data_IF_205202263371
#
_entry.id   IF_205202263371
#
_cell.length_a   1.000
_cell.length_b   1.000
_cell.length_c   1.000
_cell.angle_alpha   90.00
_cell.angle_beta   90.00
_cell.angle_gamma   90.00
#
_symmetry.space_group_name_H-M   'P 1'
#
loop_
_entity.id
_entity.type
_entity.pdbx_description
1 polymer ?
#
# COMPACT_ATOMS: atom_id res chain seq x y z
N UNK A 1 11.33 -16.97 22.48
CA UNK A 1 12.37 -17.19 22.47
C UNK A 1 13.35 -15.80 21.97
N UNK A 2 15.08 -15.46 22.16
CA UNK A 2 15.54 -15.12 21.86
C UNK A 2 15.15 -13.92 20.66
N UNK A 3 14.33 -14.16 19.51
CA UNK A 3 13.66 -13.41 18.34
C UNK A 3 12.60 -12.98 17.98
N UNK A 4 12.26 -13.47 19.34
CA UNK A 4 10.31 -12.57 19.36
C UNK A 4 9.97 -14.10 19.33
N UNK A 5 10.12 -15.08 18.73
CA UNK A 5 8.92 -15.98 18.65
C UNK A 5 8.29 -16.89 19.76
N UNK A 6 7.38 -17.71 19.84
CA UNK A 6 6.67 -17.98 20.48
C UNK A 6 7.61 -19.51 21.11
N UNK A 7 7.34 -19.80 22.29
CA UNK A 7 8.34 -21.24 23.12
C UNK A 7 7.22 -21.97 23.57
N UNK A 8 7.17 -23.02 23.28
CA UNK A 8 6.34 -24.19 24.01
C UNK A 8 6.98 -24.10 25.45
N UNK A 9 5.83 -24.02 26.25
CA UNK A 9 6.36 -24.45 27.85
C UNK A 9 5.34 -24.94 28.18
N UNK A 10 5.91 -26.29 28.75
CA UNK A 10 4.54 -26.96 29.91
C UNK A 10 4.55 -26.62 31.19
N UNK A 11 3.61 -26.49 32.18
CA UNK A 11 3.91 -26.39 33.51
C UNK A 11 5.01 -26.74 34.26
N UNK A 12 5.75 -26.39 35.17
CA UNK A 12 6.65 -27.24 35.61
C UNK A 12 5.42 -28.01 36.76
N UNK A 13 5.97 -29.76 37.29
CA UNK A 13 5.50 -30.47 37.97
C UNK A 13 4.14 -30.36 38.79
N UNK A 14 4.45 -29.54 39.84
CA UNK A 14 3.31 -28.92 40.70
C UNK A 14 2.31 -28.67 39.67
N UNK A 15 1.99 -28.10 38.98
CA UNK A 15 0.60 -27.75 38.75
C UNK A 15 0.26 -29.11 37.23
N UNK A 16 0.98 -29.58 36.86
CA UNK A 16 0.52 -30.90 35.88
C UNK A 16 -0.07 -32.17 36.32
N UNK A 17 0.11 -32.43 37.03
CA UNK A 17 -0.33 -33.80 37.98
C UNK A 17 0.52 -35.03 37.20
N UNK A 18 -0.31 -36.00 37.05
CA UNK A 18 0.08 -36.76 36.79
C UNK A 18 -0.16 -37.28 34.88
N UNK A 19 -0.65 -36.12 34.40
CA UNK A 19 -1.37 -36.38 33.02
C UNK A 19 -0.45 -36.27 32.20
N UNK A 20 -0.40 -36.75 30.93
CA UNK A 20 -0.02 -35.89 30.23
C UNK A 20 -0.22 -35.39 29.17
N UNK A 21 0.26 -33.49 29.19
CA UNK A 21 -0.07 -32.50 28.71
C UNK A 21 0.23 -32.48 27.14
N UNK A 22 -0.30 -32.16 26.58
CA UNK A 22 0.12 -32.61 24.90
C UNK A 22 1.10 -30.77 24.83
N UNK A 23 2.39 -31.28 24.39
CA UNK A 23 3.28 -29.93 23.93
C UNK A 23 3.03 -29.45 22.59
N UNK A 24 2.37 -28.03 22.83
CA UNK A 24 1.72 -27.18 21.52
C UNK A 24 2.73 -27.73 20.52
N UNK A 25 2.34 -28.23 19.63
CA UNK A 25 3.45 -28.24 17.45
C UNK A 25 3.45 -26.77 17.87
N UNK A 26 4.61 -27.25 16.53
CA UNK A 26 5.28 -25.52 16.46
C UNK A 26 4.21 -25.27 15.07
N UNK A 27 2.97 -25.73 14.72
CA UNK A 27 2.31 -25.13 13.75
C UNK A 27 1.32 -24.44 14.66
N UNK A 28 0.93 -24.90 15.89
CA UNK A 28 -0.02 -24.06 16.77
C UNK A 28 0.37 -22.80 17.23
N UNK A 29 1.68 -23.40 17.57
CA UNK A 29 2.72 -22.01 18.35
C UNK A 29 2.49 -21.08 17.08
N UNK A 30 2.64 -21.13 16.02
CA UNK A 30 2.96 -20.31 14.54
C UNK A 30 1.41 -19.57 14.53
N UNK A 31 0.49 -20.43 14.48
CA UNK A 31 -0.69 -19.54 14.68
C UNK A 31 -1.04 -18.95 15.78
N UNK A 32 -1.14 -19.01 17.11
CA UNK A 32 -0.56 -18.23 18.04
C UNK A 32 -0.04 -17.06 18.02
N UNK A 33 1.41 -17.40 17.75
CA UNK A 33 2.19 -15.76 17.09
C UNK A 33 1.75 -15.36 16.39
N UNK A 34 1.22 -15.66 15.17
CA UNK A 34 0.80 -14.77 14.38
C UNK A 34 -0.75 -14.21 14.82
N UNK A 35 -1.91 -14.75 16.04
CA UNK A 35 -2.77 -14.21 16.55
C UNK A 35 -2.28 -12.77 17.09
N UNK A 36 -1.12 -13.23 18.34
CA UNK A 36 -0.54 -12.13 18.98
C UNK A 36 -0.17 -10.90 18.52
N UNK A 37 0.85 -11.36 17.41
CA UNK A 37 1.53 -9.89 16.26
C UNK A 37 -0.09 -9.02 15.45
N UNK A 38 -1.00 -9.76 15.06
CA UNK A 38 -2.26 -9.41 14.95
C UNK A 38 -2.77 -8.53 15.96
N UNK A 39 -3.62 -8.69 17.28
CA UNK A 39 -3.95 -7.93 17.92
C UNK A 39 -2.73 -7.17 18.55
N UNK A 40 -1.27 -7.05 18.48
CA UNK A 40 -0.36 -5.80 18.98
C UNK A 40 -0.80 -5.13 17.74
N UNK A 41 -1.09 -5.37 16.47
CA UNK A 41 -0.80 -4.73 15.77
C UNK A 41 -2.21 -3.85 15.68
N UNK A 42 -3.34 -4.49 15.51
CA UNK A 42 -4.44 -3.62 15.62
C UNK A 42 -4.39 -2.76 17.07
N UNK A 43 -3.75 -2.87 17.51
CA UNK A 43 -4.12 -2.30 18.89
C UNK A 43 -3.37 -0.83 18.83
N UNK A 44 -2.09 -0.93 18.55
CA UNK A 44 -0.92 -0.04 18.21
C UNK A 44 -1.78 1.16 17.31
N UNK A 45 -2.21 0.18 15.75
CA UNK A 45 -3.13 1.13 15.27
C UNK A 45 -4.36 2.33 15.40
N UNK A 46 -5.10 1.63 16.58
CA UNK A 46 -6.21 2.07 17.56
C UNK A 46 -5.85 3.06 17.91
N UNK A 47 -4.48 3.01 18.87
CA UNK A 47 -3.93 4.05 19.89
C UNK A 47 -3.18 4.76 18.92
N UNK A 48 -2.39 5.05 17.36
CA UNK A 48 -1.90 5.75 16.70
C UNK A 48 -3.66 6.66 15.83
N UNK A 49 -4.01 6.01 15.57
CA UNK A 49 -5.43 6.69 15.48
C UNK A 49 -6.10 7.89 16.06
N UNK A 50 -6.29 7.27 17.23
CA UNK A 50 -7.10 8.18 18.88
C UNK A 50 -6.12 9.21 19.31
N UNK A 51 -4.63 9.39 19.17
CA UNK A 51 -3.57 9.84 19.81
C UNK A 51 -3.65 10.82 18.67
N UNK A 52 -3.91 10.69 17.42
CA UNK A 52 -3.58 11.83 16.21
C UNK A 52 -4.74 12.86 16.34
N UNK A 53 -6.05 11.75 16.47
CA UNK A 53 -7.80 12.52 16.60
C UNK A 53 -7.84 13.48 17.41
N UNK A 54 -7.01 12.76 19.22
CA UNK A 54 -6.61 14.10 20.22
C UNK A 54 -5.93 14.57 20.55
N UNK A 55 -4.70 14.66 19.57
CA UNK A 55 -3.60 16.00 19.38
C UNK A 55 -4.35 16.54 18.70
N UNK A 56 -5.27 16.26 17.60
CA UNK A 56 -5.70 17.43 16.57
C UNK A 56 -6.73 18.49 17.19
N UNK A 57 -7.73 17.70 18.38
CA UNK A 57 -9.09 18.53 18.72
C UNK A 57 -7.91 18.73 20.10
N UNK A 58 -6.85 19.09 20.62
CA UNK A 58 -6.19 19.80 21.82
C UNK A 58 -5.43 21.33 21.36
N UNK A 59 -5.13 20.98 19.64
CA UNK A 59 -4.79 22.27 19.61
C UNK A 59 -5.19 23.69 19.63
N UNK A 60 -6.38 23.41 20.07
CA UNK A 60 -7.83 25.13 19.58
C UNK A 60 -7.99 25.03 21.08
N UNK A 61 -7.45 25.95 22.14
CA UNK A 61 -7.82 25.55 23.25
C UNK A 61 -9.57 26.45 23.73
N UNK A 62 -10.19 26.62 22.91
CA UNK A 62 -11.43 27.16 22.50
C UNK A 62 -12.31 26.25 21.78
N UNK A 63 -12.05 25.06 20.91
CA UNK A 63 -12.67 24.80 19.71
C UNK A 63 -13.40 23.30 20.38
N UNK A 64 -14.32 24.18 21.29
CA UNK A 64 -15.22 22.41 21.39
C UNK A 64 -16.62 22.61 20.90
N UNK A 65 -16.41 23.12 19.26
CA UNK A 65 -17.37 23.38 18.54
C UNK A 65 -18.11 21.69 18.23
N UNK A 66 -17.75 20.48 18.16
CA UNK A 66 -17.73 19.06 17.90
C UNK A 66 -17.35 18.83 16.67
N UNK A 67 -16.26 19.19 16.20
CA UNK A 67 -16.33 19.15 14.98
C UNK A 67 -15.19 17.68 15.23
N UNK A 68 -14.73 16.96 15.85
CA UNK A 68 -13.81 15.82 15.88
C UNK A 68 -14.69 14.63 15.01
N UNK A 69 -14.00 13.74 14.72
CA UNK A 69 -14.10 12.57 14.36
C UNK A 69 -15.52 12.31 15.75
N UNK A 70 -16.66 11.40 15.08
CA UNK A 70 -17.65 10.92 15.72
C UNK A 70 -17.33 9.37 16.35
N UNK A 71 -15.90 9.09 15.92
CA UNK A 71 -15.44 7.73 16.21
C UNK A 71 -13.83 7.46 15.30
N UNK A 72 -13.73 6.60 15.84
CA UNK A 72 -12.61 5.59 15.32
C UNK A 72 -12.38 5.72 14.47
N UNK A 73 -13.44 5.51 13.39
CA UNK A 73 -13.51 4.71 11.94
C UNK A 73 -13.58 6.11 11.18
N UNK A 74 -13.88 6.99 11.60
CA UNK A 74 -14.31 8.38 11.12
C UNK A 74 -12.82 8.86 11.19
N UNK A 75 -12.38 9.02 12.73
CA UNK A 75 -10.70 9.58 12.93
C UNK A 75 -9.77 9.02 11.91
N UNK A 76 -10.18 7.50 11.45
CA UNK A 76 -9.00 7.02 10.69
C UNK A 76 -9.50 7.76 8.99
N UNK A 77 -10.47 7.75 8.41
CA UNK A 77 -10.80 7.94 7.06
C UNK A 77 -10.60 9.53 6.80
N UNK A 78 -10.52 10.06 7.48
CA UNK A 78 -10.11 11.71 7.73
C UNK A 78 -8.92 12.05 7.87
N UNK A 79 -8.06 10.96 8.78
CA UNK A 79 -6.71 11.11 8.40
C UNK A 79 -5.86 10.31 7.53
N UNK A 80 -6.93 9.17 6.68
CA UNK A 80 -6.41 8.62 5.70
C UNK A 80 -6.76 9.90 4.42
N UNK A 81 -7.72 10.25 4.49
CA UNK A 81 -8.04 11.47 3.14
C UNK A 81 -6.66 12.53 3.30
N UNK A 82 -6.55 13.14 4.75
CA UNK A 82 -5.39 13.73 4.46
C UNK A 82 -4.08 13.49 4.56
N UNK A 83 -3.40 12.36 4.58
CA UNK A 83 -2.75 12.01 4.53
C UNK A 83 -2.21 11.26 2.52
N UNK A 84 -3.20 10.87 2.03
CA UNK A 84 -3.72 10.77 0.59
C UNK A 84 -3.48 12.62 -0.38
N UNK A 85 -4.09 13.27 0.26
CA UNK A 85 -3.89 14.44 -0.08
C UNK A 85 -2.67 15.45 0.05
N UNK A 86 -1.68 15.28 0.75
CA UNK A 86 -0.49 15.34 1.54
C UNK A 86 0.51 15.21 0.00
N UNK A 87 0.27 13.72 0.06
CA UNK A 87 1.01 12.73 -0.77
C UNK A 87 0.58 13.02 -2.15
N UNK A 88 -0.31 12.98 -2.99
CA UNK A 88 -0.76 13.27 -3.69
C UNK A 88 0.04 14.69 -4.31
N UNK A 89 -0.31 15.88 -3.65
CA UNK A 89 -0.05 17.51 -3.40
C UNK A 89 1.28 17.34 -3.54
N UNK A 90 1.62 16.66 -2.96
CA UNK A 90 3.69 16.21 -2.82
C UNK A 90 3.99 15.82 -4.18
N UNK A 91 3.08 14.97 -4.89
CA UNK A 91 3.85 13.98 -6.48
C UNK A 91 3.75 15.59 -6.75
N UNK A 92 2.61 16.18 -6.97
CA UNK A 92 2.22 16.96 -8.23
C UNK A 92 3.06 18.58 -8.16
N UNK A 93 3.63 18.94 -7.16
CA UNK A 93 4.08 20.32 -6.65
C UNK A 93 5.63 19.69 -6.61
N UNK A 94 6.24 18.51 -6.84
CA UNK A 94 7.86 18.35 -6.78
C UNK A 94 7.63 16.99 -7.91
N UNK A 95 9.16 16.89 -8.21
CA UNK A 95 9.83 15.77 -8.97
C UNK A 95 9.95 14.68 -8.40
N UNK A 96 8.92 13.38 -7.74
CA UNK A 96 9.59 12.37 -7.42
C UNK A 96 10.66 11.65 -7.73
N UNK A 97 11.37 11.80 -8.90
CA UNK A 97 12.41 11.04 -9.10
C UNK A 97 13.82 11.54 -8.38
N UNK A 98 13.50 12.67 -7.99
CA UNK A 98 14.28 13.40 -6.92
C UNK A 98 14.08 13.60 -5.70
N UNK A 99 13.28 12.39 -5.27
CA UNK A 99 13.16 12.56 -3.54
C UNK A 99 14.10 11.62 -2.98
N UNK A 100 14.41 12.11 -2.35
CA UNK A 100 15.54 11.60 -1.13
C UNK A 100 14.67 10.18 -0.07
N UNK A 101 15.93 9.29 -0.12
CA UNK A 101 15.63 8.26 1.29
C UNK A 101 14.83 8.31 2.29
N UNK A 102 15.09 9.03 2.59
CA UNK A 102 14.47 9.80 4.09
C UNK A 102 12.62 9.93 3.59
N UNK A 103 12.73 10.46 2.79
CA UNK A 103 11.33 10.96 2.02
C UNK A 103 10.91 9.85 1.30
N UNK A 104 11.19 8.92 0.86
CA UNK A 104 10.60 7.86 0.03
C UNK A 104 10.15 6.41 1.25
N UNK A 105 11.01 6.69 2.64
CA UNK A 105 10.78 6.23 3.80
C UNK A 105 9.85 6.78 4.50
N UNK A 106 9.50 8.05 4.75
CA UNK A 106 8.05 8.71 5.38
C UNK A 106 6.72 8.20 4.34
N UNK A 107 7.00 8.37 3.34
CA UNK A 107 5.67 7.95 2.25
C UNK A 107 5.73 6.21 2.56
N UNK A 108 6.45 5.58 2.73
CA UNK A 108 6.52 3.94 2.81
C UNK A 108 5.89 3.87 4.52
N UNK A 109 6.04 4.53 5.46
CA UNK A 109 5.34 4.96 6.58
C UNK A 109 4.08 4.93 6.10
N UNK A 110 3.86 5.90 5.82
CA UNK A 110 2.77 6.66 5.76
C UNK A 110 1.75 5.37 4.65
N UNK A 111 1.91 4.52 3.97
CA UNK A 111 1.48 3.46 3.30
C UNK A 111 1.23 2.48 4.49
N UNK A 112 2.42 2.28 5.20
CA UNK A 112 2.13 0.88 5.88
C UNK A 112 1.31 1.71 6.85
N UNK A 113 0.74 2.64 7.56
CA UNK A 113 -0.37 2.99 8.30
C UNK A 113 -1.75 3.09 8.00
N UNK A 114 -1.71 3.26 6.40
CA UNK A 114 -2.43 3.69 5.12
C UNK A 114 -3.24 2.59 4.50
N UNK A 115 -2.78 1.64 3.65
CA UNK A 115 -2.72 0.76 3.09
C UNK A 115 -4.08 0.26 3.39
N UNK A 116 -4.57 -0.35 4.43
CA UNK A 116 -5.89 -1.04 4.68
C UNK A 116 -6.70 0.34 4.89
N UNK A 117 -6.49 1.74 5.19
CA UNK A 117 -7.74 2.65 4.81
C UNK A 117 -8.46 2.55 3.34
N UNK A 118 -9.66 2.91 3.51
CA UNK A 118 -10.25 3.06 2.53
C UNK A 118 -10.18 4.57 1.51
N UNK A 119 -10.09 5.23 2.81
CA UNK A 119 -10.47 6.69 2.56
C UNK A 119 -9.10 7.56 2.23
N UNK A 120 -7.84 7.16 2.72
CA UNK A 120 -6.55 7.17 1.89
C UNK A 120 -6.28 6.35 0.58
N UNK A 121 -6.61 5.38 0.81
CA UNK A 121 -6.64 4.91 -1.19
C UNK A 121 -6.86 4.96 -1.82
N UNK A 122 -8.81 5.06 -1.83
CA UNK A 122 -9.35 5.93 -2.85
C UNK A 122 -9.00 7.18 -3.58
N UNK A 123 -8.80 7.61 -1.98
CA UNK A 123 -8.16 9.69 -2.11
C UNK A 123 -7.27 9.30 -3.00
N UNK A 124 -6.10 9.21 -2.81
CA UNK A 124 -4.71 8.77 -3.18
C UNK A 124 -4.17 8.32 -5.06
N UNK A 125 -5.26 7.28 -5.26
CA UNK A 125 -5.23 6.46 -6.37
C UNK A 125 -6.10 7.59 -7.28
N UNK A 126 -7.23 7.98 -6.98
CA UNK A 126 -8.18 9.05 -7.82
C UNK A 126 -7.60 10.37 -7.65
N UNK A 127 -6.63 11.20 -6.98
CA UNK A 127 -6.71 12.21 -6.87
C UNK A 127 -4.97 12.28 -8.14
N UNK A 128 -4.50 11.06 -8.04
CA UNK A 128 -3.00 10.79 -9.13
C UNK A 128 -3.78 10.81 -10.59
N UNK A 129 -4.82 9.75 -10.54
CA UNK A 129 -5.38 9.15 -11.84
C UNK A 129 -4.47 7.93 -11.61
N UNK A 130 -4.73 7.52 -13.11
CA UNK A 130 -4.51 6.04 -13.63
C UNK A 130 -2.97 6.57 -14.53
N UNK A 131 -2.77 7.80 -14.76
CA UNK A 131 -1.36 7.99 -15.21
C UNK A 131 -0.39 8.25 -14.56
N UNK A 132 -1.06 9.56 -13.34
CA UNK A 132 -0.10 9.90 -12.95
C UNK A 132 -0.06 8.94 -11.53
N UNK A 133 -0.44 7.81 -11.21
CA UNK A 133 -0.42 6.56 -10.50
C UNK A 133 1.18 5.92 -10.99
N UNK A 134 0.95 5.47 -12.29
CA UNK A 134 2.09 4.78 -12.83
C UNK A 134 3.19 5.43 -13.57
N UNK A 135 3.12 7.09 -13.93
CA UNK A 135 3.99 8.02 -13.69
C UNK A 135 5.15 8.06 -12.20
N UNK A 136 4.22 8.32 -11.49
CA UNK A 136 4.75 7.87 -9.81
C UNK A 136 5.77 7.18 -9.48
N UNK A 137 5.52 5.99 -10.15
CA UNK A 137 6.09 4.73 -9.50
C UNK A 137 7.34 4.71 -10.89
N UNK A 138 6.83 5.39 -12.04
CA UNK A 138 8.22 4.98 -12.77
C UNK A 138 9.32 5.85 -12.13
N UNK A 139 8.95 7.29 -11.72
CA UNK A 139 9.64 8.28 -10.97
C UNK A 139 10.51 7.68 -10.14
N UNK A 140 9.92 7.14 -8.65
CA UNK A 140 10.64 6.72 -7.90
C UNK A 140 11.70 5.38 -8.14
N UNK A 141 10.90 4.35 -9.11
CA UNK A 141 11.91 2.98 -9.15
C UNK A 141 12.69 3.23 -9.74
N UNK A 142 13.00 4.01 -10.69
CA UNK A 142 13.56 4.25 -12.10
C UNK A 142 13.63 5.14 -12.67
N UNK A 143 14.44 6.84 -11.70
CA UNK A 143 14.38 8.04 -11.97
C UNK A 143 15.15 8.18 -13.66
N UNK A 144 15.87 7.47 -14.19
CA UNK A 144 16.50 7.39 -15.74
C UNK A 144 17.66 7.53 -15.29
N UNK A 145 18.50 8.03 -16.74
CA UNK A 145 19.94 8.35 -16.93
C UNK A 145 21.18 7.59 -15.97
N UNK A 146 20.68 5.97 -16.19
CA UNK A 146 21.69 5.43 -15.36
C UNK A 146 21.55 5.51 -13.60
N UNK A 147 20.27 5.60 -13.27
CA UNK A 147 19.84 6.45 -11.55
C UNK A 147 19.35 5.39 -11.13
N UNK A 148 19.35 4.01 -11.89
CA UNK A 148 18.35 2.88 -11.39
C UNK A 148 18.95 2.62 -9.77
N UNK A 149 17.86 3.25 -8.75
CA UNK A 149 18.18 2.47 -7.21
C UNK A 149 18.72 0.86 -7.02
N UNK A 150 19.92 1.22 -6.36
CA UNK A 150 20.41 0.09 -5.73
C UNK A 150 20.99 -0.36 -4.28
N UNK A 151 20.90 -1.14 -3.81
CA UNK A 151 21.64 -0.98 -1.87
C UNK A 151 20.27 -0.77 -1.10
N UNK A 152 20.17 -0.04 -0.23
CA UNK A 152 19.47 0.35 0.26
C UNK A 152 18.11 1.11 -0.06
N UNK A 153 18.40 1.15 -0.95
CA UNK A 153 17.07 2.17 -2.09
C UNK A 153 16.00 1.79 -2.27
N UNK A 154 17.02 0.65 -2.94
CA UNK A 154 16.49 -0.51 -3.62
C UNK A 154 15.47 -1.60 -2.97
N UNK A 155 15.97 -1.55 -1.39
CA UNK A 155 15.53 -2.29 -0.87
C UNK A 155 13.85 -1.58 -0.16
N UNK A 156 14.26 0.06 0.00
CA UNK A 156 12.89 0.61 0.79
C UNK A 156 11.96 0.40 -0.24
N UNK A 157 12.29 0.93 -1.81
CA UNK A 157 11.18 0.95 -3.16
C UNK A 157 10.90 -0.32 -3.37
N UNK A 158 11.34 -1.78 -2.55
CA UNK A 158 10.12 -2.91 -2.47
C UNK A 158 9.87 -2.46 -1.75
N UNK A 159 9.69 -2.24 0.06
CA UNK A 159 8.81 -2.13 0.56
C UNK A 159 7.76 -1.02 0.29
N UNK A 160 7.91 -0.16 -0.16
CA UNK A 160 6.70 1.06 -0.83
C UNK A 160 6.46 0.05 -2.12
N UNK A 161 6.94 -0.53 -3.21
CA UNK A 161 6.08 -1.28 -4.12
C UNK A 161 5.24 -2.05 -3.46
N UNK A 162 5.47 -3.05 -2.03
CA UNK A 162 4.19 -3.94 -1.64
C UNK A 162 3.17 -3.05 -1.05
N UNK A 163 3.44 -1.80 0.09
CA UNK A 163 2.40 -1.19 0.52
C UNK A 163 1.85 -0.42 -0.53
N UNK A 164 1.97 0.11 -1.65
CA UNK A 164 1.42 0.50 -2.60
C UNK A 164 0.17 -0.18 -3.10
N UNK A 165 1.20 -1.52 -3.27
CA UNK A 165 0.23 -2.35 -4.53
C UNK A 165 -0.76 -2.91 -3.14
N UNK A 166 -0.95 -3.17 -1.95
CA UNK A 166 -1.71 -3.38 -0.84
C UNK A 166 -2.79 -1.81 -0.83
N UNK A 167 -2.60 -1.20 -1.00
CA UNK A 167 -2.94 0.53 -0.98
C UNK A 167 -4.13 0.35 -2.21
N UNK A 168 -3.63 0.09 -3.67
CA UNK A 168 -4.54 -0.01 -4.78
C UNK A 168 -5.09 -0.96 -5.09
N UNK A 169 -5.18 -1.97 -4.25
CA UNK A 169 -5.93 -3.26 -4.37
C UNK A 169 -6.75 -2.57 -3.04
N UNK A 170 -6.95 -2.56 -1.81
CA UNK A 170 -7.95 -1.50 -1.00
C UNK A 170 -8.88 -0.59 -1.81
N UNK A 171 -8.22 0.20 -2.46
CA UNK A 171 -8.82 0.91 -3.35
C UNK A 171 -10.06 0.17 -4.13
N UNK A 172 -9.29 -0.33 -5.42
CA UNK A 172 -9.76 -1.09 -6.24
C UNK A 172 -11.43 -1.97 -5.72
N UNK A 173 -11.73 -1.91 -4.24
CA UNK A 173 -13.09 -2.55 -3.99
C UNK A 173 -13.66 -1.68 -3.13
N UNK A 174 -13.18 -0.11 -3.26
CA UNK A 174 -14.20 0.91 -3.13
C UNK A 174 -15.15 1.18 -4.52
N UNK A 175 -16.44 0.89 -3.97
CA UNK A 175 -17.73 1.27 -4.67
C UNK A 175 -17.86 2.95 -4.73
N UNK A 176 -17.38 3.55 -5.59
CA UNK A 176 -17.28 5.16 -6.06
C UNK A 176 -17.09 5.24 -7.56
N UNK A 177 -18.09 6.20 -8.36
CA UNK A 177 -17.67 6.59 -10.15
C UNK A 177 -16.23 6.98 -9.58
N UNK A 178 -15.43 7.61 -8.67
CA UNK A 178 -14.01 8.02 -9.22
C UNK A 178 -13.44 6.89 -9.04
N UNK A 179 -13.80 5.83 -8.28
CA UNK A 179 -12.64 4.13 -8.52
C UNK A 179 -12.94 2.92 -9.66
N UNK A 180 -14.12 3.81 -10.52
CA UNK A 180 -14.63 2.83 -11.63
C UNK A 180 -14.34 3.38 -12.81
N UNK A 181 -14.24 4.64 -12.94
CA UNK A 181 -13.45 5.74 -14.22
C UNK A 181 -12.02 5.30 -14.25
N UNK A 182 -10.90 5.32 -12.50
CA UNK A 182 -9.61 4.89 -12.12
C UNK A 182 -9.53 3.69 -13.27
N UNK A 183 -10.52 2.87 -12.62
CA UNK A 183 -9.80 1.17 -13.14
C UNK A 183 -10.11 1.24 -14.58
N UNK A 184 -11.11 1.84 -15.29
CA UNK A 184 -10.97 1.81 -16.71
C UNK A 184 -9.72 2.56 -17.37
N UNK A 185 -9.70 3.77 -16.38
CA UNK A 185 -8.34 4.54 -17.00
C UNK A 185 -7.38 3.44 -17.28
N UNK A 186 -6.91 3.04 -15.93
CA UNK A 186 -5.56 2.52 -16.01
C UNK A 186 -5.63 1.01 -16.59
N UNK A 187 -7.09 0.61 -17.81
CA UNK A 187 -7.06 -0.35 -18.63
C UNK A 187 -6.29 0.59 -19.74
N UNK A 188 -7.07 1.68 -20.16
CA UNK A 188 -6.97 2.47 -20.72
C UNK A 188 -5.27 2.86 -21.36
N UNK A 189 -5.12 2.94 -20.09
CA UNK A 189 -3.67 3.96 -20.28
C UNK A 189 -2.25 2.74 -20.24
N UNK A 190 -3.01 0.89 -20.44
CA UNK A 190 -1.58 0.17 -20.45
C UNK A 190 -1.07 0.27 -21.50
N UNK A 191 -1.29 0.70 -22.84
CA UNK A 191 -0.65 0.81 -23.86
C UNK A 191 -0.07 2.03 -24.31
N UNK A 192 0.19 2.37 -23.14
CA UNK A 192 0.76 3.85 -23.12
C UNK A 192 2.20 3.13 -22.47
N UNK A 193 3.11 4.82 -22.96
CA UNK A 193 4.69 4.53 -22.63
C UNK A 193 4.53 5.98 -21.18
N UNK A 194 5.81 5.30 -20.12
CA UNK A 194 6.00 6.24 -19.02
C UNK A 194 7.52 5.87 -19.24
N UNK A 195 8.30 7.42 -18.37
CA UNK A 195 9.04 7.63 -18.31
C UNK A 195 9.77 8.97 -19.00
N UNK A 196 11.25 9.26 -18.66
CA UNK A 196 11.66 10.27 -18.59
C UNK A 196 11.93 11.04 -19.98
N UNK A 197 12.26 12.28 -20.02
CA UNK A 197 12.52 13.29 -21.35
C UNK A 197 14.12 12.55 -22.06
N UNK A 198 14.00 12.06 -23.35
CA UNK A 198 15.30 12.14 -23.53
C UNK A 198 15.80 10.33 -23.35
N UNK A 199 14.88 9.73 -22.47
CA UNK A 199 14.89 7.90 -22.57
C UNK A 199 14.15 7.34 -23.55
N UNK A 200 14.59 6.90 -23.80
CA UNK A 200 14.00 5.92 -25.65
C UNK A 200 13.63 4.95 -25.06
N UNK A 201 13.67 3.84 -24.05
CA UNK A 201 12.84 3.28 -23.45
C UNK A 201 12.22 3.45 -22.68
N UNK A 202 11.10 3.42 -22.88
CA UNK A 202 10.32 3.58 -21.64
C UNK A 202 8.98 2.40 -21.67
N UNK A 203 8.83 2.00 -20.80
CA UNK A 203 7.93 0.53 -20.06
C UNK A 203 6.44 1.22 -20.34
N UNK A 204 5.48 0.23 -20.93
CA UNK A 204 4.36 0.55 -20.90
C UNK A 204 3.45 0.54 -19.90
N UNK A 205 2.38 0.95 -19.51
CA UNK A 205 1.27 1.12 -18.37
C UNK A 205 1.06 -0.29 -18.11
N UNK A 206 0.51 -1.53 -19.08
CA UNK A 206 0.90 -2.54 -18.15
C UNK A 206 1.49 -3.46 -17.37
N UNK A 207 2.97 -2.67 -17.73
CA UNK A 207 4.30 -2.86 -17.28
C UNK A 207 4.36 -2.59 -15.94
N UNK A 208 4.11 -1.32 -15.81
CA UNK A 208 4.03 -0.57 -14.85
C UNK A 208 3.07 -1.33 -13.78
N UNK A 209 1.65 -1.10 -13.88
CA UNK A 209 0.85 -1.45 -13.31
C UNK A 209 1.07 -3.34 -12.69
N UNK A 210 1.33 -3.97 -13.86
CA UNK A 210 1.69 -5.31 -13.28
C UNK A 210 2.65 -5.27 -11.94
N UNK A 211 3.37 -4.92 -11.95
CA UNK A 211 4.23 -4.62 -10.94
C UNK A 211 3.95 -4.19 -9.76
N UNK A 212 3.23 -2.59 -9.82
CA UNK A 212 1.77 -2.20 -8.45
C UNK A 212 1.08 -3.21 -8.39
N UNK A 213 0.38 -4.42 -9.33
CA UNK A 213 -0.44 -5.58 -8.46
C UNK A 213 -0.17 -6.93 -8.18
N UNK A 214 1.45 -6.56 -7.69
CA UNK A 214 1.98 -8.40 -6.97
C UNK A 214 1.70 -8.50 -5.78
N UNK A 215 0.81 -7.21 -4.77
CA UNK A 215 0.58 -7.96 -3.58
C UNK A 215 -0.73 -6.93 -3.22
N UNK A 216 -1.83 -7.99 -2.38
CA UNK A 216 -2.67 -7.30 -2.13
C UNK A 216 -3.95 -8.43 -2.95
N UNK A 217 -5.54 -8.39 -2.44
CA UNK A 217 -6.20 -8.45 -3.29
C UNK A 217 -7.03 -7.92 -4.06
N UNK A 218 -7.08 -7.15 -5.01
CA UNK A 218 -7.96 -6.32 -6.09
C UNK A 218 -9.08 -7.08 -6.38
N UNK A 219 -9.82 -6.19 -6.81
CA UNK A 219 -11.48 -6.54 -7.35
C UNK A 219 -11.55 -7.53 -7.99
N UNK A 220 -12.08 -8.58 -8.67
CA UNK A 220 -11.75 -9.70 -9.02
C UNK A 220 -12.32 -9.38 -10.35
N UNK A 221 -13.34 -8.52 -10.48
CA UNK A 221 -13.78 -7.68 -11.91
C UNK A 221 -12.78 -6.93 -12.76
N UNK A 222 -12.40 -6.14 -11.83
CA UNK A 222 -10.91 -5.55 -11.98
C UNK A 222 -9.84 -6.31 -12.54
N UNK A 223 -9.69 -7.54 -12.25
CA UNK A 223 -8.43 -8.26 -12.67
C UNK A 223 -8.57 -8.94 -13.83
N UNK A 224 -10.29 -9.37 -14.10
CA UNK A 224 -10.34 -9.88 -15.07
C UNK A 224 -10.32 -9.14 -16.48
N UNK A 225 -11.11 -7.91 -16.33
CA UNK A 225 -10.99 -6.94 -17.55
C UNK A 225 -9.50 -6.67 -17.92
N UNK A 226 -8.84 -6.51 -16.87
CA UNK A 226 -7.21 -5.84 -16.70
C UNK A 226 -6.57 -7.04 -17.35
N UNK A 227 -6.83 -8.39 -17.24
CA UNK A 227 -6.38 -9.44 -17.94
C UNK A 227 -6.61 -9.71 -19.29
N UNK A 228 -7.36 -9.56 -19.72
CA UNK A 228 -7.72 -9.36 -21.17
C UNK A 228 -7.41 -8.55 -22.03
N UNK A 229 -6.73 -7.17 -21.43
CA UNK A 229 -6.77 -6.25 -22.09
C UNK A 229 -4.95 -6.36 -22.03
N UNK A 230 -4.50 -6.63 -21.35
CA UNK A 230 -2.85 -7.05 -21.72
C UNK A 230 -2.63 -8.00 -22.35
N UNK A 231 -3.42 -9.37 -22.27
CA UNK A 231 -3.45 -10.12 -23.52
C UNK A 231 -3.89 -9.86 -25.12
N UNK A 232 -4.65 -8.74 -24.75
CA UNK A 232 -4.56 -8.54 -26.63
C UNK A 232 -3.93 -7.44 -26.24
N UNK A 233 -3.19 -6.83 -25.97
CA UNK A 233 -1.94 -5.91 -26.12
C UNK A 233 -0.83 -6.92 -26.33
N UNK A 234 -0.69 -7.62 -25.98
CA UNK A 234 0.67 -8.52 -26.19
C UNK A 234 0.15 -9.35 -27.18
N UNK A 235 -0.94 -9.75 -27.84
CA UNK A 235 -0.76 -9.95 -29.03
C UNK A 235 -0.74 -9.56 -30.37
N UNK A 236 -1.39 -8.09 -29.83
CA UNK A 236 -1.17 -7.24 -30.59
C UNK A 236 0.23 -6.75 -31.06
N UNK A 237 1.14 -6.84 -30.27
CA UNK A 237 2.56 -6.69 -30.34
C UNK A 237 3.41 -7.67 -30.91
N UNK A 238 3.00 -8.97 -30.12
CA UNK A 238 3.66 -10.44 -30.98
C UNK A 238 3.46 -10.13 -32.51
N UNK A 239 2.15 -9.87 -32.92
CA UNK A 239 1.61 -9.61 -34.11
C UNK A 239 1.88 -8.97 -35.22
N UNK A 240 2.50 -7.87 -34.32
CA UNK A 240 3.17 -6.75 -35.43
C UNK A 240 4.92 -7.69 -35.17
N UNK A 241 5.43 -8.46 -34.94
CA UNK A 241 6.88 -8.53 -34.71
C UNK A 241 6.83 -10.01 -35.71
N UNK A 242 5.98 -10.65 -36.31
CA UNK A 242 5.93 -12.00 -36.90
C UNK A 242 4.73 -11.70 -38.30
N UNK A 243 5.57 -11.57 -39.20
CA UNK A 243 4.78 -11.01 -40.60
C UNK A 243 4.21 -12.26 -41.58
#
# INVERSE_FOLDING_TARGET
NAKGGAVASVPSGAAAGNGDIPTPSDEELAVAERRVKRVLWEASETDRIAARALRALARNKHDFTGDGPGGLKEADDRQGKADADYWAKRVKESDPSEWSDKEIERFNKTLIDQRDNPGFSERFATTLGADGTMQFWRDIADPGQGKTPEGERAKILGQVQQNLSMSLATASHVDSPAMDAWKKEVIASGGKQFGHEGIMAKPYGFQIMSNLMVKGKFDSAFLEDYGTAIRTFEQSKGSQFNP
#
